data_IF_263471493742
#
_entry.id   IF_263471493742
#
_cell.length_a   1.000
_cell.length_b   1.000
_cell.length_c   1.000
_cell.angle_alpha   90.00
_cell.angle_beta   90.00
_cell.angle_gamma   90.00
#
_symmetry.space_group_name_H-M   'P 1'
#
loop_
_entity.id
_entity.type
_entity.pdbx_description
1 polymer ?
#
# COMPACT_ATOMS: atom_id res chain seq x y z
N UNK A 1 -0.74 -2.56 -2.79
CA UNK A 1 -0.04 -1.15 -3.89
C UNK A 1 -1.11 -1.57 -4.62
N UNK A 2 -1.73 -0.08 -5.40
CA UNK A 2 -2.63 0.51 -6.79
C UNK A 2 -3.67 -0.74 -6.51
N UNK A 3 -4.31 -0.87 -5.68
CA UNK A 3 -5.24 -1.28 -5.36
C UNK A 3 -6.65 -1.48 -6.30
N UNK A 4 -6.73 0.59 -6.38
CA UNK A 4 -7.98 0.90 -7.09
C UNK A 4 -7.76 0.56 -8.58
N UNK A 5 -6.68 0.84 -9.31
CA UNK A 5 -6.60 0.15 -10.98
C UNK A 5 -5.82 -1.32 -11.00
N UNK A 6 -5.06 -1.93 -10.72
CA UNK A 6 -3.87 -2.60 -10.96
C UNK A 6 -2.68 -1.82 -11.60
N UNK A 7 -1.48 -2.49 -11.07
CA UNK A 7 -0.35 -2.00 -12.09
C UNK A 7 -0.79 -2.98 -13.79
N UNK A 8 -1.27 -3.55 -13.82
CA UNK A 8 -1.54 -4.33 -14.99
C UNK A 8 -2.42 -3.42 -16.00
N UNK A 9 -2.93 -2.53 -15.71
CA UNK A 9 -3.14 -1.47 -16.23
C UNK A 9 -1.97 -0.62 -17.13
N UNK A 10 -1.12 -0.73 -16.65
CA UNK A 10 0.04 0.72 -17.12
C UNK A 10 0.45 -0.33 -18.33
N UNK A 11 0.67 0.55 -19.75
CA UNK A 11 1.53 0.24 -20.65
C UNK A 11 2.80 1.07 -20.97
N UNK A 12 3.28 1.92 -19.61
CA UNK A 12 4.40 3.24 -19.39
C UNK A 12 5.15 3.23 -20.40
N UNK A 13 3.77 3.92 -20.72
CA UNK A 13 3.42 5.14 -21.95
C UNK A 13 2.61 6.03 -21.58
N UNK A 14 2.94 7.28 -20.85
CA UNK A 14 2.30 8.35 -19.98
C UNK A 14 0.94 8.91 -21.36
N UNK A 15 1.44 9.27 -22.67
CA UNK A 15 0.32 9.61 -23.28
C UNK A 15 -1.19 8.39 -22.80
N UNK A 16 -0.93 7.36 -22.39
CA UNK A 16 -1.82 6.24 -22.37
C UNK A 16 -2.17 6.37 -20.91
N UNK A 17 -1.40 6.07 -20.17
CA UNK A 17 -1.53 5.47 -18.67
C UNK A 17 -1.93 6.83 -17.66
N UNK A 18 -1.71 8.28 -18.50
CA UNK A 18 -2.16 9.30 -17.75
C UNK A 18 -3.67 9.45 -17.58
N UNK A 19 -4.58 8.29 -18.22
CA UNK A 19 -6.34 8.80 -18.28
C UNK A 19 -6.78 7.65 -17.54
N UNK A 20 -5.76 6.66 -17.17
CA UNK A 20 -5.37 5.82 -16.27
C UNK A 20 -6.15 5.75 -14.67
N UNK A 21 -4.73 6.98 -14.63
CA UNK A 21 -4.21 7.65 -13.57
C UNK A 21 -5.06 8.49 -12.64
N UNK A 22 -6.06 8.62 -11.64
CA UNK A 22 -6.74 9.47 -10.87
C UNK A 22 -6.15 10.61 -10.15
N UNK A 23 -6.59 11.99 -10.08
CA UNK A 23 -6.17 12.97 -8.99
C UNK A 23 -6.77 12.59 -8.14
N UNK A 24 -6.77 13.20 -6.72
CA UNK A 24 -7.52 13.21 -5.48
C UNK A 24 -8.77 13.77 -5.71
N UNK A 25 -9.20 14.92 -6.56
CA UNK A 25 -10.28 15.21 -6.51
C UNK A 25 -11.17 14.37 -8.31
N UNK A 26 -10.70 13.07 -8.40
CA UNK A 26 -11.22 12.16 -9.26
C UNK A 26 -12.73 11.95 -8.80
N UNK A 27 -13.56 11.93 -9.55
CA UNK A 27 -14.91 11.42 -9.34
C UNK A 27 -15.10 10.06 -8.47
N UNK A 28 -14.38 9.20 -8.77
CA UNK A 28 -14.23 8.18 -8.16
C UNK A 28 -14.06 8.25 -6.45
N UNK A 29 -12.69 8.91 -6.79
CA UNK A 29 -12.00 9.37 -5.23
C UNK A 29 -13.28 10.06 -4.35
N UNK A 30 -13.72 10.57 -5.28
CA UNK A 30 -15.07 11.00 -4.17
C UNK A 30 -16.15 10.27 -3.93
N UNK A 31 -16.41 9.43 -4.66
CA UNK A 31 -17.17 8.46 -4.58
C UNK A 31 -16.58 7.44 -3.04
N UNK A 32 -15.30 6.95 -3.13
CA UNK A 32 -14.77 6.70 -1.75
C UNK A 32 -14.84 7.52 -0.30
N UNK A 33 -14.36 8.68 -0.68
CA UNK A 33 -14.68 9.34 0.23
C UNK A 33 -16.68 9.54 0.63
N UNK A 34 -17.54 9.55 -0.17
CA UNK A 34 -18.63 9.58 0.69
C UNK A 34 -19.26 8.31 1.45
N UNK A 35 -18.36 7.21 0.45
CA UNK A 35 -18.92 5.77 1.39
C UNK A 35 -18.20 5.60 2.55
N UNK A 36 -16.95 6.65 2.53
CA UNK A 36 -16.16 6.11 4.05
C UNK A 36 -17.21 6.82 5.15
N UNK A 37 -17.77 8.22 4.57
CA UNK A 37 -18.54 9.22 5.69
C UNK A 37 -19.70 8.85 5.90
N UNK A 38 -20.80 8.05 4.42
CA UNK A 38 -21.79 7.48 4.84
C UNK A 38 -22.05 6.22 5.38
N UNK A 39 -20.87 5.22 5.78
CA UNK A 39 -20.60 4.36 6.72
C UNK A 39 -19.59 4.53 7.73
N UNK A 40 -19.13 5.35 8.23
CA UNK A 40 -18.49 6.08 9.40
C UNK A 40 -17.20 5.37 9.44
N UNK A 41 -16.26 4.74 8.65
CA UNK A 41 -15.33 3.67 8.17
C UNK A 41 -14.56 4.35 7.41
N UNK A 42 -13.34 4.60 8.49
CA UNK A 42 -11.86 5.40 7.16
C UNK A 42 -11.39 4.20 6.80
N UNK A 43 -10.83 4.72 5.22
CA UNK A 43 -10.30 3.48 4.36
C UNK A 43 -9.12 4.11 3.61
N UNK A 44 -7.60 3.05 3.58
CA UNK A 44 -6.74 3.37 3.50
C UNK A 44 -6.13 2.16 2.02
N UNK A 45 -6.50 2.89 1.04
CA UNK A 45 -5.89 1.85 -0.37
C UNK A 45 -5.06 2.78 -1.01
N UNK A 46 -4.44 1.89 -2.04
CA UNK A 46 -3.49 2.45 -2.93
C UNK A 46 -3.91 2.48 -4.56
N UNK A 47 -3.33 3.49 -5.44
CA UNK A 47 -3.98 4.00 -6.18
C UNK A 47 -2.50 4.36 -7.31
N UNK A 48 -3.22 4.48 -8.63
CA UNK A 48 -2.39 5.21 -9.56
C UNK A 48 -2.65 6.77 -9.51
N UNK A 49 -1.66 7.66 -8.74
CA UNK A 49 -1.92 8.73 -8.87
C UNK A 49 -1.83 9.74 -9.84
N UNK A 50 -2.23 10.39 -10.80
CA UNK A 50 -1.79 11.85 -11.29
C UNK A 50 -2.08 13.05 -10.78
N UNK A 51 -0.79 14.08 -10.58
CA UNK A 51 -0.43 14.88 -10.10
C UNK A 51 0.32 15.75 -11.16
N UNK A 52 -0.56 16.79 -11.57
CA UNK A 52 0.22 17.55 -12.53
C UNK A 52 0.59 16.90 -14.00
N UNK A 53 1.88 16.52 -14.51
CA UNK A 53 2.52 15.52 -15.32
C UNK A 53 3.10 14.77 -15.27
N UNK A 54 2.15 14.18 -13.86
CA UNK A 54 3.33 12.83 -13.10
C UNK A 54 2.66 11.50 -12.65
N UNK A 55 2.90 10.35 -13.02
CA UNK A 55 1.88 9.22 -12.54
C UNK A 55 2.97 8.92 -10.96
N UNK A 56 2.08 8.19 -9.94
CA UNK A 56 3.01 7.77 -8.63
C UNK A 56 2.04 6.60 -8.68
N UNK A 57 2.80 5.76 -7.45
CA UNK A 57 2.35 4.52 -7.04
C UNK A 57 1.94 5.24 -5.25
N UNK A 58 0.67 5.72 -5.10
CA UNK A 58 0.19 6.19 -3.97
C UNK A 58 -0.95 5.20 -3.12
N UNK A 59 -1.07 5.99 -1.78
CA UNK A 59 -1.55 5.22 -0.63
C UNK A 59 -2.57 6.74 -0.12
N UNK A 60 -4.07 6.49 -0.59
CA UNK A 60 -4.66 7.99 0.30
C UNK A 60 -5.23 6.75 1.35
N UNK A 61 -5.42 7.93 2.28
CA UNK A 61 -6.14 7.21 3.63
C UNK A 61 -7.59 9.03 3.80
N UNK A 62 -8.28 8.05 3.82
CA UNK A 62 -9.70 8.62 3.89
C UNK A 62 -10.67 8.56 5.61
N UNK A 63 -10.62 9.76 6.44
CA UNK A 63 -11.16 9.61 7.66
C UNK A 63 -12.30 8.83 8.08
N UNK A 64 -13.34 8.39 8.53
CA UNK A 64 -14.36 8.18 8.61
C UNK A 64 -15.75 9.42 8.68
N UNK A 65 -15.15 10.29 8.20
CA UNK A 65 -16.11 12.11 7.95
C UNK A 65 -15.84 12.35 6.42
N UNK A 66 -15.02 11.46 5.63
CA UNK A 66 -14.78 11.79 4.58
C UNK A 66 -13.77 12.34 4.01
N UNK A 67 -12.71 13.02 5.13
CA UNK A 67 -11.56 13.92 4.89
C UNK A 67 -10.63 12.90 5.12
N UNK A 68 -9.84 13.63 3.50
CA UNK A 68 -8.22 12.82 3.74
C UNK A 68 -7.72 13.19 4.39
N UNK A 69 -6.84 12.42 5.15
CA UNK A 69 -6.40 12.27 6.59
C UNK A 69 -4.49 12.02 6.03
N UNK A 70 -4.29 11.12 4.98
CA UNK A 70 -2.66 11.36 4.40
C UNK A 70 -3.20 10.95 2.86
N UNK A 71 -2.06 11.51 1.95
CA UNK A 71 -1.88 11.42 0.81
C UNK A 71 -0.59 10.71 0.90
N UNK A 72 -0.02 9.45 0.44
CA UNK A 72 1.18 9.26 0.60
C UNK A 72 2.02 8.70 -0.91
N UNK A 73 3.14 8.99 -1.29
CA UNK A 73 3.68 8.60 -2.54
C UNK A 73 4.70 7.95 -2.50
N UNK A 74 4.80 6.26 -2.52
CA UNK A 74 5.85 5.55 -2.60
C UNK A 74 7.23 5.87 -2.65
N UNK A 75 8.56 5.87 -2.32
CA UNK A 75 9.36 6.38 -2.43
C UNK A 75 10.70 5.36 -2.70
N UNK A 76 10.75 4.78 -2.25
CA UNK A 76 11.43 3.63 -3.14
C UNK A 76 11.14 3.48 -4.41
N UNK A 77 12.27 3.66 -5.17
CA UNK A 77 12.63 2.86 -6.74
C UNK A 77 12.00 1.32 -6.98
N UNK A 78 11.86 1.24 -7.99
CA UNK A 78 11.79 0.19 -8.36
C UNK A 78 10.12 -0.68 -8.76
N UNK A 79 9.20 0.45 -8.56
CA UNK A 79 7.69 0.23 -8.50
C UNK A 79 7.26 0.24 -10.13
N UNK A 80 8.22 1.11 -10.79
CA UNK A 80 7.96 1.19 -12.44
C UNK A 80 8.64 0.45 -13.42
N UNK A 81 8.65 0.14 -14.36
CA UNK A 81 9.75 -0.72 -15.56
C UNK A 81 10.62 0.96 -15.60
N UNK A 82 11.79 0.16 -15.92
CA UNK A 82 13.32 0.80 -16.28
C UNK A 82 13.09 1.41 -17.32
N UNK A 83 12.36 1.54 -18.58
CA UNK A 83 12.03 1.95 -20.02
C UNK A 83 10.84 3.18 -19.37
N UNK A 84 10.35 3.25 -18.39
CA UNK A 84 9.54 4.37 -17.80
C UNK A 84 10.09 5.23 -17.81
N UNK A 85 9.30 6.65 -18.50
CA UNK A 85 10.12 7.93 -18.50
C UNK A 85 9.96 8.62 -17.34
N UNK A 86 10.48 10.04 -17.61
CA UNK A 86 10.43 10.94 -16.15
C UNK A 86 8.75 11.31 -15.51
N UNK A 87 7.18 10.87 -16.17
CA UNK A 87 6.18 10.79 -16.25
C UNK A 87 6.27 10.32 -14.23
N UNK A 88 7.06 8.99 -14.33
CA UNK A 88 6.62 8.17 -13.69
C UNK A 88 7.49 8.39 -12.14
N UNK A 89 6.96 8.83 -11.61
CA UNK A 89 7.34 9.27 -10.18
C UNK A 89 7.65 8.80 -8.94
N UNK A 90 8.44 9.22 -8.20
CA UNK A 90 8.38 8.46 -6.53
C UNK A 90 7.98 9.63 -6.04
N UNK A 91 7.75 9.36 -4.44
CA UNK A 91 7.71 10.72 -3.64
C UNK A 91 9.00 10.81 -2.66
N UNK A 92 8.65 11.75 -2.18
CA UNK A 92 10.24 12.48 -1.65
C UNK A 92 10.45 12.58 0.25
N UNK A 93 9.33 11.64 1.28
CA UNK A 93 9.48 11.93 2.00
C UNK A 93 8.40 11.07 2.71
N UNK A 94 8.48 10.48 3.89
CA UNK A 94 7.98 9.12 4.88
C UNK A 94 7.38 11.23 6.00
N UNK A 95 6.07 10.32 5.67
CA UNK A 95 5.10 10.95 7.23
C UNK A 95 4.32 10.65 8.02
N UNK A 96 3.77 11.25 8.88
CA UNK A 96 2.83 10.63 9.91
C UNK A 96 1.48 11.13 10.33
N UNK A 97 0.01 10.46 10.32
CA UNK A 97 -1.11 11.33 10.51
C UNK A 97 -1.48 10.20 11.75
N UNK A 98 -2.26 11.06 12.43
CA UNK A 98 -3.17 10.63 13.56
C UNK A 98 -5.10 10.22 13.00
N UNK A 99 -5.18 9.67 13.75
CA UNK A 99 -6.68 8.48 13.96
C UNK A 99 -7.10 8.10 14.80
N UNK A 100 -8.16 8.65 15.86
CA UNK A 100 -8.79 7.32 17.40
C UNK A 100 -7.63 7.46 17.96
N UNK A 101 -6.51 8.98 18.31
CA UNK A 101 -5.45 8.76 19.30
C UNK A 101 -4.42 7.80 19.07
N UNK A 102 -4.30 7.43 18.03
CA UNK A 102 -3.21 6.59 17.39
C UNK A 102 -2.25 7.23 16.33
N UNK A 103 -1.23 6.96 16.07
CA UNK A 103 -0.68 7.33 14.69
C UNK A 103 0.08 6.73 13.88
N UNK A 104 0.05 6.99 12.85
CA UNK A 104 0.48 6.27 11.72
C UNK A 104 1.25 6.48 11.08
N UNK A 105 1.85 5.59 10.01
CA UNK A 105 2.97 5.82 9.29
C UNK A 105 2.77 4.86 7.90
N UNK A 106 2.83 5.17 6.55
CA UNK A 106 3.31 4.01 5.57
C UNK A 106 4.02 4.02 4.85
N UNK A 107 4.50 2.51 4.76
CA UNK A 107 5.47 2.32 4.03
C UNK A 107 5.14 1.75 2.38
N UNK A 108 5.34 1.73 1.33
CA UNK A 108 4.47 1.61 0.02
C UNK A 108 5.53 0.00 -0.40
N UNK A 109 5.03 -1.31 -0.07
CA UNK A 109 5.72 -2.05 -1.13
C UNK A 109 7.30 -2.16 -0.43
N UNK A 110 7.43 -1.79 -1.71
CA UNK A 110 9.39 -2.01 -1.39
C UNK A 110 10.16 -0.73 -0.73
N UNK A 111 9.56 0.20 -0.25
CA UNK A 111 10.02 0.69 0.81
C UNK A 111 10.02 0.76 1.53
N UNK A 112 10.08 -0.86 2.58
CA UNK A 112 10.32 -1.14 4.06
C UNK A 112 11.48 -2.04 3.22
N UNK A 113 12.06 -2.07 2.37
CA UNK A 113 12.95 -3.00 1.90
C UNK A 113 13.99 -2.20 1.48
N UNK A 114 14.03 -1.14 1.67
CA UNK A 114 15.07 0.13 1.31
C UNK A 114 15.56 0.43 3.33
N UNK A 115 17.06 0.50 3.39
CA UNK A 115 17.39 0.49 5.15
C UNK A 115 17.06 1.90 4.87
N UNK A 116 17.49 2.96 4.07
CA UNK A 116 17.44 4.74 4.54
C UNK A 116 15.80 4.58 4.78
N UNK A 117 15.12 3.88 3.91
CA UNK A 117 13.75 4.42 4.13
C UNK A 117 12.93 3.71 5.73
N UNK A 118 13.49 2.48 5.90
CA UNK A 118 13.00 2.04 7.00
C UNK A 118 13.67 2.57 8.30
N UNK A 119 15.08 3.40 7.94
CA UNK A 119 15.31 4.35 9.14
C UNK A 119 14.72 5.24 9.43
N UNK A 120 14.20 6.11 8.11
CA UNK A 120 13.01 7.20 8.05
C UNK A 120 11.93 7.20 9.35
N UNK A 121 10.89 5.45 8.89
CA UNK A 121 9.97 5.48 9.10
C UNK A 121 10.12 5.07 10.71
N UNK A 122 10.98 4.52 11.00
CA UNK A 122 11.36 4.22 12.42
C UNK A 122 11.70 5.47 13.14
N UNK A 123 12.28 6.83 12.95
CA UNK A 123 12.19 7.69 13.29
C UNK A 123 10.78 8.99 13.65
N UNK A 124 10.05 8.53 13.02
CA UNK A 124 8.51 8.93 12.55
C UNK A 124 7.71 8.18 14.28
N UNK A 125 8.08 7.22 14.70
CA UNK A 125 7.97 7.05 15.80
C UNK A 125 6.55 6.41 15.64
N UNK A 126 5.60 5.80 14.68
CA UNK A 126 4.09 5.61 14.40
C UNK A 126 3.99 4.74 15.42
N UNK A 127 2.47 4.43 16.05
CA UNK A 127 2.27 3.49 16.60
C UNK A 127 1.91 2.21 15.97
N UNK A 128 1.63 2.61 14.39
CA UNK A 128 1.05 1.62 13.48
C UNK A 128 1.92 1.83 12.77
N UNK A 129 2.38 1.10 11.75
CA UNK A 129 2.84 1.07 10.27
C UNK A 129 2.01 0.06 9.06
N UNK A 130 1.59 0.72 8.28
CA UNK A 130 0.92 0.06 7.14
C UNK A 130 1.62 -0.02 6.09
N UNK A 131 1.51 -1.24 5.86
CA UNK A 131 2.89 -1.76 4.69
C UNK A 131 1.60 -1.97 3.21
N UNK A 132 1.19 -1.53 2.90
CA UNK A 132 0.17 -2.35 1.59
C UNK A 132 1.36 -2.84 0.51
N UNK A 133 1.21 -3.98 -0.15
CA UNK A 133 2.70 -4.62 -0.91
C UNK A 133 1.09 -4.97 -2.02
N UNK A 134 2.20 -5.23 -3.07
CA UNK A 134 1.84 -6.34 -4.70
C UNK A 134 2.98 -7.01 -4.71
N UNK A 135 3.03 -8.40 -4.64
CA UNK A 135 3.52 -9.28 -4.82
C UNK A 135 3.17 -10.83 -4.88
N UNK A 136 3.87 -11.14 -6.02
CA UNK A 136 3.48 -12.19 -6.93
C UNK A 136 3.17 -13.77 -6.21
N UNK A 137 4.21 -13.63 -5.19
CA UNK A 137 4.30 -15.02 -4.63
C UNK A 137 3.05 -15.77 -4.80
N UNK A 138 3.26 -16.83 -5.00
CA UNK A 138 2.44 -18.18 -4.61
C UNK A 138 1.66 -18.56 -3.91
N UNK A 139 0.28 -18.55 -3.48
CA UNK A 139 -0.04 -18.90 -2.21
C UNK A 139 0.70 -19.80 -1.05
N UNK A 140 1.44 -20.89 -1.54
CA UNK A 140 2.22 -22.16 -1.27
C UNK A 140 3.59 -21.38 -0.55
N UNK A 141 4.33 -20.36 -1.78
CA UNK A 141 5.28 -19.74 -1.15
C UNK A 141 5.09 -18.83 -0.32
N UNK A 142 3.87 -17.92 -0.20
CA UNK A 142 3.61 -16.63 1.05
C UNK A 142 3.58 -18.00 2.19
N UNK A 143 2.41 -18.40 2.72
CA UNK A 143 2.09 -19.07 3.38
C UNK A 143 3.09 -20.13 4.27
N UNK A 144 4.14 -20.86 3.01
CA UNK A 144 5.14 -21.22 3.78
C UNK A 144 6.71 -20.49 4.09
N UNK A 145 7.13 -19.64 3.71
CA UNK A 145 8.30 -18.88 3.67
C UNK A 145 8.40 -17.83 3.65
N UNK A 146 7.65 -17.50 2.36
CA UNK A 146 8.27 -15.47 2.24
C UNK A 146 7.46 -14.58 3.22
N UNK A 147 5.97 -15.03 4.27
CA UNK A 147 5.68 -14.52 5.19
C UNK A 147 6.42 -14.09 6.47
N UNK A 148 7.75 -15.04 6.58
CA UNK A 148 8.64 -15.01 7.89
C UNK A 148 9.83 -14.18 7.29
N UNK A 149 10.09 -13.83 5.78
CA UNK A 149 11.01 -12.70 5.56
C UNK A 149 10.27 -11.56 5.98
N UNK A 150 9.00 -11.37 5.43
CA UNK A 150 8.07 -10.02 6.14
C UNK A 150 8.29 -9.62 7.29
N UNK A 151 8.05 -10.73 7.93
CA UNK A 151 8.35 -10.65 9.60
C UNK A 151 9.62 -10.36 10.13
N UNK A 152 10.77 -10.84 9.57
CA UNK A 152 12.12 -10.50 9.91
C UNK A 152 12.19 -8.94 9.50
N UNK A 153 11.19 -8.61 8.19
CA UNK A 153 11.71 -7.11 8.25
C UNK A 153 11.03 -6.53 8.75
N UNK A 154 9.79 -6.49 8.80
CA UNK A 154 9.00 -5.73 9.65
C UNK A 154 9.51 -5.82 11.43
N UNK A 155 10.81 -6.65 11.92
CA UNK A 155 11.16 -6.53 13.22
C UNK A 155 12.65 -5.46 12.81
N UNK A 156 12.41 -5.05 11.95
CA UNK A 156 13.31 -3.47 11.72
C UNK A 156 12.89 -2.62 11.91
N UNK A 157 11.73 -2.47 11.40
CA UNK A 157 10.56 -1.20 11.58
C UNK A 157 10.40 -1.16 13.67
N UNK A 158 10.12 -2.13 14.13
CA UNK A 158 9.37 -2.53 15.46
C UNK A 158 8.29 -1.78 15.54
N UNK A 159 7.19 -2.23 16.71
CA UNK A 159 6.15 -2.26 16.97
C UNK A 159 5.22 -2.62 16.10
N UNK A 160 4.10 -2.39 15.53
CA UNK A 160 2.75 -3.06 14.91
C UNK A 160 2.94 -2.71 13.69
N UNK A 161 3.10 -3.41 12.80
CA UNK A 161 3.08 -3.37 11.11
C UNK A 161 2.30 -4.19 10.65
N UNK A 162 1.01 -3.74 9.86
CA UNK A 162 0.34 -4.19 8.94
C UNK A 162 0.11 -3.93 7.61
N UNK A 163 0.35 -5.53 7.33
CA UNK A 163 0.66 -5.51 5.70
C UNK A 163 -0.43 -6.03 5.15
N UNK A 164 -0.70 -5.87 4.01
CA UNK A 164 -1.98 -6.35 3.54
C UNK A 164 -1.32 -6.40 1.73
N UNK A 165 -1.46 -7.88 0.99
CA UNK A 165 -1.09 -7.95 -0.57
C UNK A 165 -2.65 -7.67 -1.27
N UNK A 166 -2.56 -7.04 -2.41
CA UNK A 166 -3.11 -7.05 -3.53
C UNK A 166 -3.96 -8.73 -4.09
N UNK A 167 -5.01 -8.82 -4.10
CA UNK A 167 -5.61 -9.95 -5.15
C UNK A 167 -6.34 -9.31 -6.61
N UNK A 168 -5.15 -10.40 -7.55
CA UNK A 168 -5.67 -9.47 -8.70
C UNK A 168 -6.40 -10.87 -9.34
N UNK A 169 -7.51 -10.56 -10.49
CA UNK A 169 -8.41 -11.66 -11.01
C UNK A 169 -7.84 -11.69 -12.18
N UNK A 170 -7.83 -10.82 -13.06
CA UNK A 170 -7.03 -10.91 -14.27
C UNK A 170 -5.45 -10.78 -14.75
N UNK A 171 -4.97 -11.75 -15.83
CA UNK A 171 -3.55 -11.70 -16.10
C UNK A 171 -2.64 -13.09 -16.16
N UNK A 172 -1.70 -13.46 -16.36
CA UNK A 172 -1.43 -14.47 -16.07
C UNK A 172 -0.98 -14.90 -14.61
N UNK A 173 -1.97 -15.73 -14.29
CA UNK A 173 -2.22 -16.49 -12.95
C UNK A 173 -0.93 -16.87 -12.13
N UNK A 174 0.06 -16.66 -12.81
CA UNK A 174 1.59 -17.01 -12.31
C UNK A 174 2.58 -15.88 -11.91
N UNK A 175 1.78 -14.63 -12.27
CA UNK A 175 2.55 -13.43 -11.56
C UNK A 175 1.38 -12.22 -11.57
N UNK A 176 0.05 -12.91 -10.59
CA UNK A 176 -0.84 -12.35 -10.30
C UNK A 176 -0.56 -12.09 -8.54
N UNK A 177 -0.94 -11.12 -8.12
CA UNK A 177 -1.38 -10.85 -6.55
C UNK A 177 -1.65 -12.13 -6.06
N UNK A 178 -1.96 -12.73 -4.74
CA UNK A 178 -2.48 -13.99 -4.49
C UNK A 178 -3.31 -13.30 -3.27
N UNK A 179 -3.55 -12.11 -2.83
CA UNK A 179 -3.98 -11.91 -1.77
C UNK A 179 -2.47 -12.44 -0.32
N UNK A 180 -3.64 -12.24 0.91
CA UNK A 180 -2.82 -12.43 2.11
C UNK A 180 -2.59 -10.95 3.28
N UNK A 181 -3.26 -10.95 3.86
CA UNK A 181 -2.95 -9.86 5.35
C UNK A 181 -2.05 -10.68 6.53
N UNK A 182 -1.28 -9.96 6.89
CA UNK A 182 -0.65 -10.26 8.37
C UNK A 182 -0.55 -8.66 9.48
N UNK A 183 -0.56 -9.20 10.86
CA UNK A 183 -0.46 -8.32 11.51
C UNK A 183 1.06 -8.56 12.48
N UNK A 184 1.86 -8.17 12.25
CA UNK A 184 3.40 -8.26 13.07
C UNK A 184 3.38 -7.41 13.90
N UNK A 185 4.03 -7.90 15.63
CA UNK A 185 3.93 -6.90 16.49
C UNK A 185 5.88 -7.53 16.60
N UNK A 186 6.88 -6.58 16.66
CA UNK A 186 7.77 -6.88 16.68
C UNK A 186 9.07 -7.45 15.97
N UNK A 187 8.23 -8.40 14.75
CA UNK A 187 8.50 -8.72 13.50
C UNK A 187 7.67 -10.77 14.07
N UNK A 188 7.13 -10.37 14.85
CA UNK A 188 6.23 -11.46 15.26
C UNK A 188 5.03 -11.79 14.61
N UNK A 189 4.49 -12.70 13.75
CA UNK A 189 3.17 -12.94 13.15
C UNK A 189 2.22 -12.96 14.63
N UNK A 190 1.43 -12.03 14.39
CA UNK A 190 0.18 -12.41 15.39
C UNK A 190 -1.01 -12.78 14.95
N UNK A 191 -1.46 -12.71 13.78
CA UNK A 191 -2.58 -13.12 13.20
C UNK A 191 -2.50 -12.59 11.79
N UNK A 192 -2.83 -13.48 10.86
CA UNK A 192 -2.74 -14.00 9.27
C UNK A 192 -4.34 -14.55 8.54
N UNK A 193 -4.25 -13.44 7.43
CA UNK A 193 -4.85 -14.55 6.60
C UNK A 193 -4.55 -14.97 5.90
N UNK A 194 -4.56 -15.94 6.01
CA UNK A 194 -3.69 -16.30 4.22
C UNK A 194 -3.75 -16.20 2.80
N UNK A 195 -2.58 -16.04 2.41
CA UNK A 195 -2.71 -16.07 0.63
C UNK A 195 -3.52 -17.27 0.01
N UNK A 196 -4.31 -16.60 -0.66
CA UNK A 196 -5.83 -17.65 -1.64
C UNK A 196 -6.58 -17.75 -0.71
N UNK A 197 -6.50 -17.36 -0.29
CA UNK A 197 -8.33 -16.71 0.69
C UNK A 197 -9.17 -15.83 1.04
N UNK A 198 -10.09 -15.61 0.45
CA UNK A 198 -10.55 -14.99 0.27
C UNK A 198 -11.14 -14.14 2.41
N UNK A 199 -11.28 -13.32 2.64
CA UNK A 199 -11.60 -12.64 3.92
C UNK A 199 -11.17 -11.32 4.52
N UNK A 200 -11.34 -11.43 5.50
CA UNK A 200 -11.31 -9.87 6.21
C UNK A 200 -10.64 -10.20 7.79
N UNK A 201 -9.39 -10.24 7.82
CA UNK A 201 -8.43 -9.92 9.16
C UNK A 201 -8.65 -8.81 9.82
N UNK A 202 -9.19 -9.02 10.91
CA UNK A 202 -9.63 -8.06 12.32
C UNK A 202 -8.52 -8.33 13.06
N UNK A 203 -8.16 -7.16 12.96
CA UNK A 203 -7.07 -6.85 14.53
C UNK A 203 -7.24 -5.61 15.39
N UNK A 204 -6.50 -5.41 16.25
CA UNK A 204 -6.51 -4.45 17.39
C UNK A 204 -5.42 -4.19 17.71
N UNK A 205 -5.35 -2.00 17.37
CA UNK A 205 -4.56 -1.07 16.96
C UNK A 205 -4.45 -0.21 18.35
#
# INVERSE_FOLDING_TARGET
ETFLQGFEVLDWKYETDQHMALSVSDSNIQMIRKAAEENALAVSFGFLEKAEDKIYSSQLTIGADGNILNLFRRVSKGWRESFADEHYAEGDMFTKFEYLGKTFSIGLCGDLWDEKSVMQIKKLRADVVLWPVYTDFSAKEWNKEMKYEYAAQSKKIGGQVLLVNSVCFSGNEEELAKGGAVCFLDGQIKEELPAGKEGVLMVQV
#
